data_IF_026586844862
#
_entry.id   IF_026586844862
#
_cell.length_a   1.000
_cell.length_b   1.000
_cell.length_c   1.000
_cell.angle_alpha   90.00
_cell.angle_beta   90.00
_cell.angle_gamma   90.00
#
_symmetry.space_group_name_H-M   'P 1'
#
loop_
_entity.id
_entity.type
_entity.pdbx_description
1 polymer ?
#
# COMPACT_ATOMS: atom_id res chain seq x y z
N UNK A 1 6.44 -24.96 14.24
CA UNK A 1 6.31 -23.94 12.83
C UNK A 1 7.84 -23.11 13.29
N UNK A 2 8.92 -23.70 12.50
CA UNK A 2 10.43 -22.50 13.06
C UNK A 2 10.18 -21.12 12.47
N UNK A 3 10.13 -20.32 13.86
CA UNK A 3 10.00 -18.79 13.52
C UNK A 3 11.11 -18.69 13.11
N UNK A 4 11.06 -18.14 11.51
CA UNK A 4 12.22 -17.61 10.67
C UNK A 4 12.88 -16.51 11.63
N UNK A 5 14.37 -16.66 11.30
CA UNK A 5 15.51 -15.72 11.92
C UNK A 5 15.05 -14.12 11.67
N UNK A 6 14.79 -13.17 12.47
CA UNK A 6 14.23 -12.04 12.45
C UNK A 6 15.17 -11.51 11.33
N UNK A 7 13.97 -10.72 10.43
CA UNK A 7 14.33 -9.97 9.28
C UNK A 7 14.69 -8.42 10.25
N UNK A 8 16.19 -8.14 10.79
CA UNK A 8 17.21 -6.95 11.47
C UNK A 8 16.73 -5.43 10.09
N UNK A 9 16.16 -5.79 8.96
CA UNK A 9 16.25 -4.92 8.13
C UNK A 9 15.51 -3.24 8.38
N UNK A 10 16.15 -2.43 9.04
CA UNK A 10 15.50 -0.89 9.41
C UNK A 10 15.16 -0.65 8.38
N UNK A 11 13.58 0.01 7.67
CA UNK A 11 13.28 0.85 6.55
C UNK A 11 13.77 1.85 6.94
N UNK A 12 14.47 2.42 5.94
CA UNK A 12 14.15 4.08 6.06
C UNK A 12 12.63 4.09 5.40
N UNK A 13 11.97 5.33 5.89
CA UNK A 13 10.55 5.75 6.57
C UNK A 13 10.50 7.46 5.44
N UNK A 14 9.63 7.48 4.84
CA UNK A 14 9.94 8.64 3.85
C UNK A 14 8.77 9.28 2.91
N UNK A 15 8.57 10.28 2.89
CA UNK A 15 7.71 10.74 1.82
C UNK A 15 7.41 9.70 0.26
N UNK A 16 6.40 9.35 -0.12
CA UNK A 16 6.55 8.54 -1.18
C UNK A 16 6.57 9.41 -2.16
N UNK A 17 7.62 9.01 -3.22
CA UNK A 17 7.52 9.41 -4.74
C UNK A 17 6.77 9.68 -5.70
N UNK A 18 6.17 10.60 -6.76
CA UNK A 18 5.66 9.68 -7.99
C UNK A 18 5.77 8.65 -8.36
N UNK A 19 7.02 8.45 -8.72
CA UNK A 19 7.42 7.31 -9.29
C UNK A 19 7.21 5.98 -8.34
N UNK A 20 6.65 5.93 -7.58
CA UNK A 20 6.40 4.90 -6.21
C UNK A 20 5.11 4.48 -6.40
N UNK A 21 3.79 5.28 -6.87
CA UNK A 21 2.55 5.35 -6.30
C UNK A 21 2.28 3.69 -7.01
N UNK A 22 2.76 3.64 -8.68
CA UNK A 22 2.29 2.23 -9.52
C UNK A 22 2.82 1.28 -8.36
N UNK A 23 3.42 0.93 -7.66
CA UNK A 23 4.15 0.24 -6.71
C UNK A 23 3.34 0.21 -5.18
N UNK A 24 3.19 0.98 -4.90
CA UNK A 24 2.25 1.57 -3.42
C UNK A 24 0.91 1.01 -3.91
N UNK A 25 -0.06 1.71 -5.31
CA UNK A 25 -1.05 1.17 -5.77
C UNK A 25 -1.44 -0.83 -5.67
N UNK A 26 -0.30 -1.57 -6.04
CA UNK A 26 -0.18 -2.73 -6.27
C UNK A 26 0.15 -2.92 -4.95
N UNK A 27 0.76 -2.97 -3.85
CA UNK A 27 0.11 -2.91 -2.05
C UNK A 27 -1.74 -2.71 -1.48
N UNK A 28 -1.79 -1.26 -1.86
CA UNK A 28 -3.43 -1.17 -1.96
C UNK A 28 -4.04 -2.12 -2.08
N UNK A 29 -4.08 -2.50 -3.30
CA UNK A 29 -4.32 -3.53 -4.01
C UNK A 29 -4.71 -5.38 -3.37
N UNK A 30 -3.29 -5.79 -3.09
CA UNK A 30 -3.10 -6.93 -2.49
C UNK A 30 -4.44 -6.64 -0.54
N UNK A 31 -4.27 -5.10 -0.24
CA UNK A 31 -4.57 -5.19 1.26
C UNK A 31 -6.02 -5.62 1.23
N UNK A 32 -6.87 -4.65 -0.12
CA UNK A 32 -8.30 -5.04 -0.36
C UNK A 32 -8.41 -6.14 -0.33
N UNK A 33 -7.63 -7.36 -1.49
CA UNK A 33 -7.93 -8.61 -1.77
C UNK A 33 -8.10 -9.57 -0.88
N UNK A 34 -6.55 -8.99 0.36
CA UNK A 34 -6.65 -9.76 1.81
C UNK A 34 -7.80 -9.61 2.31
N UNK A 35 -8.49 -8.13 2.49
CA UNK A 35 -9.70 -7.78 3.24
C UNK A 35 -10.77 -8.80 3.06
N UNK A 36 -11.14 -9.22 1.36
CA UNK A 36 -12.32 -9.41 0.99
C UNK A 36 -12.20 -11.03 1.08
N UNK A 37 -10.87 -11.55 1.17
CA UNK A 37 -10.79 -13.06 1.47
C UNK A 37 -11.14 -13.27 2.98
N UNK A 38 -10.93 -12.43 3.93
CA UNK A 38 -11.28 -12.68 5.15
C UNK A 38 -12.88 -11.99 5.64
N UNK A 39 -13.36 -11.13 5.24
CA UNK A 39 -14.93 -11.06 4.71
C UNK A 39 -15.13 -10.88 3.59
N UNK A 40 -16.06 -11.77 2.49
CA UNK A 40 -16.15 -11.00 1.24
C UNK A 40 -17.88 -10.13 1.41
N UNK A 41 -18.53 -10.70 2.57
CA UNK A 41 -19.62 -9.80 3.06
C UNK A 41 -19.79 -8.48 3.02
N UNK A 42 -18.38 -8.06 3.92
CA UNK A 42 -18.28 -6.72 4.39
C UNK A 42 -17.51 -5.90 3.15
N UNK A 43 -16.75 -6.90 3.00
CA UNK A 43 -15.45 -5.95 1.88
C UNK A 43 -15.41 -6.29 0.24
N UNK A 44 -15.81 -5.72 -0.26
CA UNK A 44 -16.64 -5.77 -1.88
C UNK A 44 -15.31 -5.56 -2.79
N UNK A 45 -15.01 -6.10 -3.50
CA UNK A 45 -14.02 -6.11 -4.55
C UNK A 45 -14.48 -5.83 -6.29
N UNK A 46 -14.39 -4.55 -6.75
CA UNK A 46 -14.30 -4.60 -8.29
C UNK A 46 -12.98 -4.05 -9.07
N UNK A 47 -12.58 -5.21 -9.62
CA UNK A 47 -11.04 -4.71 -10.37
C UNK A 47 -11.65 -3.97 -12.07
N UNK A 48 -10.50 -3.39 -12.31
CA UNK A 48 -9.18 -3.59 -11.61
C UNK A 48 -9.02 -2.20 -10.16
N UNK A 49 -8.52 -3.05 -9.06
CA UNK A 49 -8.09 -1.68 -8.05
C UNK A 49 -7.26 -1.01 -8.10
N UNK A 50 -5.94 -1.21 -8.67
CA UNK A 50 -4.76 -0.78 -8.68
C UNK A 50 -4.95 1.08 -9.27
N UNK A 51 -5.91 1.15 -10.22
CA UNK A 51 -5.85 2.67 -10.96
C UNK A 51 -6.75 3.38 -10.39
N UNK A 52 -7.27 2.80 -9.44
CA UNK A 52 -8.17 4.02 -8.41
C UNK A 52 -7.65 4.10 -7.25
N UNK A 53 -6.60 3.14 -6.11
CA UNK A 53 -5.73 3.61 -5.33
C UNK A 53 -4.54 4.68 -5.96
N UNK A 54 -3.98 4.36 -6.74
CA UNK A 54 -3.24 4.94 -7.91
C UNK A 54 -3.34 6.59 -7.90
N UNK A 55 -4.31 6.90 -8.16
CA UNK A 55 -5.17 8.27 -8.70
C UNK A 55 -5.52 8.24 -7.14
N UNK A 56 -6.37 8.05 -6.28
CA UNK A 56 -6.31 8.66 -4.59
C UNK A 56 -5.63 8.99 -4.39
N UNK A 57 -3.77 7.88 -3.64
CA UNK A 57 -2.89 8.47 -3.38
C UNK A 57 -1.92 9.22 -3.86
N UNK A 58 -1.81 8.91 -5.12
CA UNK A 58 -0.94 10.69 -5.76
C UNK A 58 -1.93 11.85 -5.64
N UNK A 59 -3.34 11.81 -5.33
CA UNK A 59 -3.80 12.88 -5.11
C UNK A 59 -3.82 13.61 -3.54
N UNK A 60 -3.78 12.24 -2.63
CA UNK A 60 -3.41 12.78 -1.21
C UNK A 60 -1.95 12.92 -1.11
N UNK A 61 -0.95 12.35 -1.64
CA UNK A 61 0.55 13.06 -1.79
C UNK A 61 0.94 14.41 -1.90
N UNK A 62 0.10 15.30 -2.52
CA UNK A 62 0.13 16.52 -2.87
C UNK A 62 -0.78 17.59 -2.23
N UNK A 63 -1.67 16.86 -0.96
CA UNK A 63 -2.93 17.23 -0.28
C UNK A 63 -2.21 17.67 0.69
N UNK A 64 -1.96 18.95 1.23
CA UNK A 64 -1.59 20.01 2.31
C UNK A 64 -2.04 19.42 3.47
N UNK A 65 -3.01 18.97 3.40
CA UNK A 65 -3.78 17.43 5.03
C UNK A 65 -3.28 16.30 5.42
N UNK A 66 -2.87 16.12 4.10
CA UNK A 66 -2.72 14.00 4.58
C UNK A 66 -0.90 13.83 4.39
N UNK A 67 -0.72 12.78 4.76
CA UNK A 67 0.74 12.29 4.34
C UNK A 67 0.82 10.99 3.72
N UNK A 68 1.53 10.53 2.66
CA UNK A 68 1.84 9.52 2.58
C UNK A 68 3.31 9.24 2.08
N UNK A 69 3.63 8.16 3.07
CA UNK A 69 5.19 7.57 3.48
C UNK A 69 5.11 5.85 2.93
N UNK A 70 6.14 6.16 2.64
CA UNK A 70 6.88 4.86 1.88
C UNK A 70 8.21 4.34 3.27
N UNK A 71 7.78 3.04 3.35
CA UNK A 71 8.93 2.64 3.37
C UNK A 71 9.83 1.54 2.94
N UNK A 72 11.12 2.37 2.27
CA UNK A 72 11.99 1.24 1.42
C UNK A 72 13.33 0.89 2.46
N UNK A 73 13.69 -0.10 1.61
CA UNK A 73 14.78 -0.81 1.88
C UNK A 73 16.44 0.35 1.56
N UNK A 74 16.81 0.79 2.75
CA UNK A 74 17.91 1.63 3.06
C UNK A 74 19.44 1.16 2.08
#
# INVERSE_FOLDING_TARGET
>A
MPHGKPITCRPAIRPATAAEMPAIARLAAKLVRQHHEMDPKRFMVFEPIEPGYQRFLSKEALNPDAVVLAAVRA
#
